data_IF_270238525929
#
_entry.id   IF_270238525929
#
_cell.length_a   1.000
_cell.length_b   1.000
_cell.length_c   1.000
_cell.angle_alpha   90.00
_cell.angle_beta   90.00
_cell.angle_gamma   90.00
#
_symmetry.space_group_name_H-M   'P 1'
#
loop_
_entity.id
_entity.type
_entity.pdbx_description
1 polymer ?
#
# COMPACT_ATOMS: atom_id res chain seq x y z
N UNK A 1 -21.08 -39.24 -54.42
CA UNK A 1 -21.72 -37.92 -53.92
C UNK A 1 -21.55 -37.57 -52.42
N UNK A 2 -20.48 -36.69 -52.03
CA UNK A 2 -20.25 -36.08 -50.91
C UNK A 2 -19.40 -35.38 -50.68
N UNK A 3 -19.67 -34.39 -50.52
CA UNK A 3 -18.69 -32.95 -50.42
C UNK A 3 -18.11 -32.40 -48.78
N UNK A 4 -17.07 -32.49 -48.81
CA UNK A 4 -16.79 -32.61 -47.45
C UNK A 4 -16.85 -30.70 -47.25
N UNK A 5 -17.33 -29.90 -46.55
CA UNK A 5 -17.24 -28.51 -45.99
C UNK A 5 -16.05 -28.09 -45.04
N UNK A 6 -14.62 -27.64 -45.64
CA UNK A 6 -13.96 -27.08 -44.69
C UNK A 6 -14.76 -25.64 -44.15
N UNK A 7 -14.34 -26.25 -42.13
CA UNK A 7 -14.56 -24.62 -42.26
C UNK A 7 -13.49 -24.18 -41.62
N UNK A 8 -13.04 -22.97 -42.01
CA UNK A 8 -12.26 -22.20 -41.26
C UNK A 8 -12.09 -21.64 -40.25
N UNK A 9 -11.76 -22.24 -38.75
CA UNK A 9 -11.50 -21.60 -37.68
C UNK A 9 -10.83 -20.53 -37.50
N UNK A 10 -11.43 -19.58 -37.37
CA UNK A 10 -10.75 -18.13 -37.36
C UNK A 10 -10.17 -18.08 -35.77
N UNK A 11 -9.21 -18.20 -35.49
CA UNK A 11 -8.99 -18.14 -33.96
C UNK A 11 -8.35 -16.41 -33.84
N UNK A 12 -9.48 -16.34 -32.88
CA UNK A 12 -9.17 -14.61 -32.24
C UNK A 12 -8.43 -14.70 -31.15
N UNK A 13 -7.05 -14.54 -31.72
CA UNK A 13 -5.85 -14.16 -30.24
C UNK A 13 -6.35 -13.25 -29.56
N UNK A 14 -7.09 -13.55 -28.52
CA UNK A 14 -7.13 -12.13 -27.35
C UNK A 14 -6.43 -11.89 -27.06
N UNK A 15 -5.42 -10.54 -27.07
CA UNK A 15 -4.62 -9.92 -26.49
C UNK A 15 -5.36 -9.43 -25.24
N UNK A 16 -4.85 -10.25 -24.20
CA UNK A 16 -5.14 -10.05 -23.08
C UNK A 16 -3.88 -9.05 -22.56
N UNK A 17 -3.91 -7.65 -22.37
CA UNK A 17 -2.84 -7.08 -21.75
C UNK A 17 -2.00 -7.43 -20.84
N UNK A 18 -1.05 -7.88 -20.51
CA UNK A 18 -0.19 -8.22 -19.42
C UNK A 18 -0.54 -7.20 -18.40
N UNK A 19 -1.47 -7.07 -17.75
CA UNK A 19 -1.65 -6.67 -15.93
C UNK A 19 -0.80 -7.44 -16.10
N UNK A 20 0.67 -6.70 -15.02
CA UNK A 20 1.43 -7.25 -14.09
C UNK A 20 0.43 -6.95 -12.72
N UNK A 21 -0.06 -7.87 -12.93
CA UNK A 21 -0.71 -8.11 -11.31
C UNK A 21 0.14 -7.95 -10.58
N UNK A 22 0.35 -6.87 -9.68
CA UNK A 22 1.24 -7.52 -8.20
C UNK A 22 0.39 -8.72 -7.64
N UNK A 23 2.03 -9.21 -6.82
CA UNK A 23 1.12 -10.38 -5.78
C UNK A 23 0.50 -9.54 -5.02
N UNK A 24 -0.75 -10.77 -4.70
CA UNK A 24 -1.95 -10.40 -3.59
C UNK A 24 -1.19 -9.77 -2.18
N UNK A 25 -2.09 -8.79 -1.57
CA UNK A 25 -1.31 -8.15 -0.08
C UNK A 25 -1.41 -9.29 0.46
N UNK A 26 -0.43 -9.42 1.16
CA UNK A 26 -0.14 -11.00 2.29
C UNK A 26 -1.66 -10.42 3.64
N UNK A 27 -2.19 -9.74 3.46
CA UNK A 27 -3.52 -9.34 4.08
C UNK A 27 -4.72 -8.92 3.48
N UNK A 28 -5.94 -9.11 3.43
CA UNK A 28 -6.97 -8.37 2.76
C UNK A 28 -6.43 -6.51 3.36
N UNK A 29 -6.90 -6.06 1.86
CA UNK A 29 -5.71 -4.36 2.69
C UNK A 29 -7.34 -3.54 1.77
N UNK A 30 -7.86 -2.62 2.68
CA UNK A 30 -8.38 -2.20 2.43
C UNK A 30 -8.32 -0.41 3.88
N UNK A 31 -9.10 0.78 3.16
CA UNK A 31 -8.72 2.13 3.91
C UNK A 31 -6.83 2.16 4.54
N UNK A 32 -6.04 1.54 3.87
CA UNK A 32 -4.79 2.07 4.30
C UNK A 32 -4.24 3.08 3.32
N UNK A 33 -3.22 2.69 3.58
CA UNK A 33 -1.95 4.13 2.93
C UNK A 33 -1.10 3.44 1.99
N UNK A 34 -0.39 4.31 1.07
CA UNK A 34 0.58 3.43 0.13
C UNK A 34 1.40 4.70 -0.19
N UNK A 35 2.78 4.68 -0.74
CA UNK A 35 3.69 5.40 -1.20
C UNK A 35 4.15 4.52 -2.39
N UNK A 36 5.04 4.91 -3.55
CA UNK A 36 6.30 4.60 -4.21
C UNK A 36 7.42 5.23 -4.38
N UNK A 37 8.47 4.83 -4.32
CA UNK A 37 9.07 5.37 -4.71
C UNK A 37 10.27 5.00 -5.78
N UNK A 38 10.68 5.24 -7.05
CA UNK A 38 11.44 4.72 -8.06
C UNK A 38 10.31 3.27 -8.53
N UNK A 39 11.16 2.13 -7.76
CA UNK A 39 10.34 0.71 -8.18
C UNK A 39 10.12 -0.01 -6.71
N UNK A 40 10.02 0.92 -5.84
CA UNK A 40 9.60 0.24 -4.54
C UNK A 40 8.28 0.81 -4.25
N UNK A 41 7.36 0.11 -4.29
CA UNK A 41 6.33 0.10 -3.50
C UNK A 41 5.93 -0.03 -2.03
N UNK A 42 5.41 0.94 -1.30
CA UNK A 42 5.41 0.85 0.29
C UNK A 42 3.79 0.84 0.14
N UNK A 43 2.91 -0.32 1.08
CA UNK A 43 1.82 -0.50 1.61
C UNK A 43 1.52 -0.69 2.93
N UNK A 44 0.66 0.04 3.81
CA UNK A 44 0.52 -0.37 4.85
C UNK A 44 -0.87 0.21 5.87
N UNK A 45 -1.05 0.36 7.22
CA UNK A 45 -2.36 0.44 7.89
C UNK A 45 -3.73 -0.03 7.61
N UNK A 46 -4.74 0.41 7.96
CA UNK A 46 -5.88 0.27 7.83
C UNK A 46 -6.03 -0.80 7.83
N UNK A 47 -6.79 -2.20 7.22
CA UNK A 47 -7.38 -3.24 7.68
C UNK A 47 -5.85 -4.34 7.46
N UNK A 48 -4.99 -3.71 7.44
CA UNK A 48 -3.07 -4.45 7.59
C UNK A 48 -2.99 -3.99 9.34
N UNK A 49 -3.98 -3.25 9.66
CA UNK A 49 -3.52 -2.88 10.92
C UNK A 49 -2.16 -1.55 11.38
N UNK A 50 -1.04 -2.26 12.24
CA UNK A 50 -0.03 -2.07 12.28
C UNK A 50 0.72 -2.21 11.32
N UNK A 51 0.49 -3.26 10.47
CA UNK A 51 1.77 -3.70 9.42
C UNK A 51 2.19 -2.75 8.38
N UNK A 52 3.36 -2.89 7.77
CA UNK A 52 4.10 -2.46 6.59
C UNK A 52 4.89 -3.57 5.78
N UNK A 53 4.72 -3.07 4.27
CA UNK A 53 5.07 -3.92 3.42
C UNK A 53 5.84 -3.35 2.28
N UNK A 54 6.74 -3.52 1.79
CA UNK A 54 7.66 -2.97 0.35
C UNK A 54 7.53 -4.21 -0.47
N UNK A 55 7.48 -3.65 -1.83
CA UNK A 55 7.82 -4.48 -2.53
C UNK A 55 8.55 -3.90 -3.82
N UNK A 56 9.47 -4.21 -4.73
CA UNK A 56 10.30 -4.16 -5.48
C UNK A 56 9.61 -4.66 -7.26
N UNK A 57 9.12 -3.41 -8.03
CA UNK A 57 8.33 -3.95 -8.98
C UNK A 57 9.45 -4.13 -10.30
N UNK A 58 10.44 -4.31 -10.16
CA UNK A 58 11.36 -4.74 -10.96
C UNK A 58 12.26 -6.16 -10.98
N UNK A 59 11.97 -6.82 -9.29
CA UNK A 59 12.22 -8.19 -9.35
C UNK A 59 11.38 -9.11 -10.21
N UNK A 60 12.45 -9.73 -10.81
CA UNK A 60 11.45 -11.10 -11.32
C UNK A 60 10.69 -11.92 -10.60
N UNK A 61 11.09 -12.04 -9.20
CA UNK A 61 10.16 -12.97 -8.44
C UNK A 61 9.71 -11.76 -7.32
N UNK A 62 8.02 -10.76 -7.82
CA UNK A 62 7.82 -9.79 -6.83
C UNK A 62 7.20 -10.46 -5.76
N UNK A 63 7.55 -9.92 -4.78
CA UNK A 63 7.07 -10.62 -3.67
C UNK A 63 6.84 -9.36 -2.28
N UNK A 64 5.85 -9.24 -1.19
CA UNK A 64 6.12 -8.16 -0.26
C UNK A 64 6.76 -8.69 0.66
N UNK A 65 7.54 -7.86 1.33
CA UNK A 65 8.12 -7.88 2.20
C UNK A 65 8.05 -7.38 3.77
N UNK A 66 8.10 -7.77 4.89
CA UNK A 66 7.72 -6.95 6.08
C UNK A 66 8.38 -5.83 6.61
N UNK A 67 8.01 -4.81 6.96
CA UNK A 67 8.45 -3.59 7.60
C UNK A 67 8.34 -3.47 9.00
N UNK A 68 9.02 -2.95 9.84
CA UNK A 68 8.86 -2.41 10.71
C UNK A 68 7.39 -2.14 10.93
N UNK A 69 6.73 -2.31 12.08
CA UNK A 69 5.20 -2.10 12.47
C UNK A 69 5.46 -0.71 12.88
N UNK A 70 4.19 -0.07 12.31
CA UNK A 70 4.12 1.80 12.49
C UNK A 70 3.92 1.69 14.00
N UNK A 71 4.35 2.45 15.11
CA UNK A 71 4.33 2.48 16.17
C UNK A 71 3.04 3.75 16.79
N UNK A 72 2.27 4.30 15.83
CA UNK A 72 1.42 4.86 16.54
C UNK A 72 -0.45 4.57 16.12
N UNK A 73 -0.27 2.92 16.34
CA UNK A 73 -1.37 2.33 16.56
C UNK A 73 -1.90 2.25 15.25
N UNK A 74 -3.11 1.05 15.07
CA UNK A 74 -3.68 1.00 13.26
C UNK A 74 -4.53 2.30 13.33
N UNK A 75 -4.39 2.46 11.77
CA UNK A 75 -4.86 4.03 11.40
C UNK A 75 -5.75 3.19 9.75
N UNK A 76 -7.46 3.92 10.17
CA UNK A 76 -7.70 3.79 8.43
C UNK A 76 -7.38 5.46 8.22
N UNK A 77 -7.64 5.64 6.64
CA UNK A 77 -7.75 7.01 5.72
C UNK A 77 -6.83 7.95 6.32
N UNK A 78 -5.13 7.20 6.73
CA UNK A 78 -4.07 7.81 7.05
C UNK A 78 -3.99 8.09 5.50
N UNK A 79 -3.00 9.30 5.22
CA UNK A 79 -2.39 9.03 3.76
C UNK A 79 -1.19 9.63 4.22
N UNK A 80 -0.18 9.15 2.71
CA UNK A 80 1.19 9.11 3.34
C UNK A 80 1.59 9.38 1.67
N UNK A 81 3.30 10.25 1.99
CA UNK A 81 4.13 10.73 0.64
C UNK A 81 6.01 10.35 1.30
N UNK A 82 6.21 9.95 0.13
CA UNK A 82 7.76 9.79 -0.17
C UNK A 82 8.54 10.94 -0.31
N UNK A 83 9.40 11.57 0.45
CA UNK A 83 10.45 12.99 0.45
C UNK A 83 11.45 12.53 1.18
N UNK A 84 12.32 13.06 0.04
CA UNK A 84 14.24 12.73 0.21
C UNK A 84 14.25 12.14 1.11
N UNK A 85 13.77 10.45 0.29
CA UNK A 85 14.04 9.02 0.59
C UNK A 85 13.81 8.61 2.35
N UNK A 86 12.57 9.22 2.46
CA UNK A 86 11.99 9.09 3.68
C UNK A 86 10.14 9.05 3.50
N UNK A 87 9.61 8.33 3.79
CA UNK A 87 8.64 8.06 4.21
C UNK A 87 7.60 8.40 5.28
N UNK A 88 6.23 9.52 4.89
CA UNK A 88 6.08 10.34 6.22
C UNK A 88 4.55 9.68 5.52
N UNK A 89 3.87 9.33 7.10
CA UNK A 89 2.54 9.45 7.46
C UNK A 89 1.53 10.43 8.53
N UNK A 90 0.69 10.69 7.88
CA UNK A 90 0.15 12.16 8.04
C UNK A 90 -1.10 11.51 8.60
N UNK A 91 -1.80 11.80 9.85
CA UNK A 91 -2.66 11.35 10.21
C UNK A 91 -3.40 9.96 10.23
N UNK A 92 -5.03 10.19 9.97
CA UNK A 92 -6.30 8.78 9.88
C UNK A 92 -6.74 8.65 10.95
N UNK A 93 -7.56 7.70 10.90
CA UNK A 93 -8.87 7.32 11.75
C UNK A 93 -8.00 5.94 12.98
N UNK A 94 -8.13 6.51 14.23
CA UNK A 94 -7.94 5.17 15.15
C UNK A 94 -8.08 5.18 16.59
N UNK A 95 -7.62 4.53 17.48
CA UNK A 95 -8.17 4.44 19.28
C UNK A 95 -6.99 5.50 19.73
N UNK A 96 -7.74 6.28 20.72
CA UNK A 96 -6.91 7.21 21.81
C UNK A 96 -6.62 5.67 22.92
N UNK A 97 -5.78 6.66 23.66
CA UNK A 97 -5.42 6.11 25.18
C UNK A 97 -6.39 5.89 25.49
N UNK A 98 -7.86 6.48 25.92
CA UNK A 98 -9.14 5.74 26.46
C UNK A 98 -10.04 4.71 25.43
N UNK A 99 -9.49 4.01 24.09
CA UNK A 99 -9.72 3.46 23.52
C UNK A 99 -11.29 3.81 22.66
N UNK A 100 -10.74 5.46 22.37
CA UNK A 100 -12.60 5.61 21.65
C UNK A 100 -12.01 6.31 20.44
N UNK A 101 -12.52 6.11 19.45
CA UNK A 101 -12.47 6.43 18.05
C UNK A 101 -11.81 8.12 17.76
N UNK A 102 -10.84 8.57 17.11
CA UNK A 102 -11.00 9.79 17.07
C UNK A 102 -9.72 9.95 15.49
N UNK A 103 -9.89 10.95 15.16
CA UNK A 103 -8.82 11.14 13.87
C UNK A 103 -7.57 12.00 14.36
N UNK A 104 -6.64 11.77 13.68
CA UNK A 104 -5.15 12.53 14.58
C UNK A 104 -4.90 13.44 13.08
N UNK A 105 -3.70 14.08 13.99
CA UNK A 105 -3.16 15.29 13.56
C UNK A 105 -1.66 15.31 13.65
N UNK A 106 -0.88 14.08 13.66
CA UNK A 106 0.10 13.40 13.46
C UNK A 106 0.89 12.95 12.89
N UNK A 107 2.18 13.07 12.61
CA UNK A 107 3.22 12.96 11.35
C UNK A 107 3.89 12.03 12.23
N UNK A 108 4.26 10.82 11.22
CA UNK A 108 5.34 9.92 11.29
C UNK A 108 6.15 9.80 10.41
N UNK A 109 7.58 9.29 10.31
CA UNK A 109 8.36 9.37 9.59
C UNK A 109 9.00 8.04 9.80
N UNK A 110 9.31 7.23 8.76
CA UNK A 110 9.78 5.95 8.64
C UNK A 110 11.04 5.94 7.25
N UNK A 111 12.48 5.97 8.07
CA UNK A 111 13.85 6.11 6.88
C UNK A 111 14.03 4.22 6.17
N UNK A 112 13.91 4.03 5.37
CA UNK A 112 13.57 2.92 4.62
C UNK A 112 15.09 2.15 4.79
N UNK A 113 16.22 2.83 5.03
CA UNK A 113 17.60 2.07 5.51
C UNK A 113 17.84 1.55 6.91
N UNK A 114 17.44 2.13 7.94
CA UNK A 114 17.20 1.37 9.06
C UNK A 114 16.01 0.85 9.61
N UNK A 115 15.12 0.30 8.58
CA UNK A 115 14.22 -0.37 9.16
C UNK A 115 13.08 0.46 10.30
N UNK A 116 12.93 1.70 10.54
CA UNK A 116 12.68 2.20 11.56
C UNK A 116 11.45 3.34 11.28
N UNK A 117 10.63 3.61 12.50
CA UNK A 117 9.66 4.48 12.48
C UNK A 117 10.43 5.52 13.43
N UNK A 118 9.95 7.03 13.69
CA UNK A 118 9.80 8.03 14.58
C UNK A 118 8.75 8.54 14.46
N UNK A 119 7.72 9.50 15.35
CA UNK A 119 7.08 10.08 15.76
C UNK A 119 7.70 11.61 15.85
N UNK A 120 7.40 12.26 15.06
CA UNK A 120 7.60 13.98 14.86
C UNK A 120 6.95 14.58 15.78
N UNK A 121 7.57 15.14 16.89
CA UNK A 121 7.26 16.20 17.25
C UNK A 121 6.74 17.39 16.12
N UNK A 122 5.44 17.41 15.84
CA UNK A 122 4.81 18.03 14.66
C UNK A 122 3.17 17.75 14.92
N UNK A 123 2.63 19.38 14.97
CA UNK A 123 1.21 19.33 15.21
C UNK A 123 0.33 19.74 14.50
N UNK A 124 -0.51 19.26 13.10
CA UNK A 124 -0.94 19.73 12.23
C UNK A 124 -2.47 20.95 12.78
N UNK A 125 -2.53 21.77 12.24
CA UNK A 125 -3.74 22.95 12.64
C UNK A 125 -5.15 21.86 13.26
N UNK A 126 -4.80 20.66 11.89
CA UNK A 126 -6.21 20.14 11.90
C UNK A 126 -5.89 18.60 12.20
N UNK A 127 -6.80 17.65 12.66
CA UNK A 127 -7.27 16.32 12.34
C UNK A 127 -7.23 15.78 10.71
N UNK A 128 -6.32 14.81 10.50
CA UNK A 128 -6.34 14.56 9.04
C UNK A 128 -6.43 13.06 8.87
N UNK A 129 -7.95 13.02 7.92
CA UNK A 129 -8.21 11.54 7.44
C UNK A 129 -8.19 11.72 5.88
N UNK A 130 -7.99 11.10 5.45
CA UNK A 130 -8.11 10.87 3.66
C UNK A 130 -9.43 10.12 2.94
N UNK A 131 -10.48 11.16 2.60
CA UNK A 131 -10.90 10.61 1.51
C UNK A 131 -11.03 9.60 0.24
#
# INVERSE_FOLDING_TARGET
MNKTITALAILMASFAANASVLPETPVPFKSGTGVIDNDTVYIGLGSAGTAWYKLDTQAKDKRWTALAAFPGGPRDQATSAFIDGNLYVFGGIGKNSEGLTQVFNDVHKYNPKTNSWVKLMSHAPMGMAGM
#
